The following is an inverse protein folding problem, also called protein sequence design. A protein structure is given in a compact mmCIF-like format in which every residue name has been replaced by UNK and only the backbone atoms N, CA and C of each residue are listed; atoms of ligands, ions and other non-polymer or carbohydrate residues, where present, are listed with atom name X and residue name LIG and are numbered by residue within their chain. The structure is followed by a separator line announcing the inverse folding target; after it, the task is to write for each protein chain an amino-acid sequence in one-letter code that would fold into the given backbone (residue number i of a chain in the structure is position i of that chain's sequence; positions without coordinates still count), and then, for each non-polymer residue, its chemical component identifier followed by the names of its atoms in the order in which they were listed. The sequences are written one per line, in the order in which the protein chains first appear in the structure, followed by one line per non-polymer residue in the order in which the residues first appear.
data_IF_957128600544
#
_entry.id   IF_957128600544
#
_cell.length_a   1.000
_cell.length_b   1.000
_cell.length_c   1.000
_cell.angle_alpha   90.00
_cell.angle_beta   90.00
_cell.angle_gamma   90.00
#
_symmetry.space_group_name_H-M   'P 1'
#
loop_
_entity.id
_entity.type
_entity.pdbx_description
1 polymer ?
#
# COMPACT_ATOMS: atom_id res chain seq x y z
N UNK A 1 -58.42 -26.20 -2.42
CA UNK A 1 -58.86 -26.90 -4.64
C UNK A 1 -56.80 -27.49 -4.52
N UNK A 2 -57.18 -29.25 -4.75
CA UNK A 2 -56.30 -29.20 -5.37
C UNK A 2 -55.13 -28.77 -6.68
N UNK A 3 -53.72 -28.53 -6.45
CA UNK A 3 -53.08 -29.26 -7.54
C UNK A 3 -51.95 -29.41 -6.95
N UNK A 4 -51.56 -30.83 -7.13
CA UNK A 4 -49.97 -31.42 -7.13
C UNK A 4 -49.26 -30.96 -8.30
N UNK A 5 -47.98 -31.18 -8.74
CA UNK A 5 -46.91 -31.67 -8.94
C UNK A 5 -45.35 -31.14 -8.57
N UNK A 6 -44.72 -32.19 -7.85
CA UNK A 6 -43.94 -33.63 -8.40
C UNK A 6 -42.47 -32.90 -9.18
N UNK A 7 -41.38 -33.05 -7.81
CA UNK A 7 -40.52 -33.51 -8.29
C UNK A 7 -39.69 -33.49 -9.62
N UNK A 8 -38.25 -33.29 -9.41
CA UNK A 8 -37.19 -34.14 -10.40
C UNK A 8 -35.73 -33.78 -9.60
N UNK A 9 -35.46 -35.54 -9.41
CA UNK A 9 -33.77 -35.22 -8.59
C UNK A 9 -32.73 -35.98 -9.68
N UNK A 10 -32.26 -36.03 -9.69
CA UNK A 10 -31.05 -36.55 -9.88
C UNK A 10 -30.77 -37.47 -11.42
N UNK A 11 -30.15 -37.48 -12.55
CA UNK A 11 -29.96 -38.80 -12.68
C UNK A 11 -28.07 -38.01 -13.92
N UNK A 12 -27.48 -38.89 -13.27
CA UNK A 12 -26.52 -40.07 -13.43
C UNK A 12 -26.56 -39.98 -15.31
N UNK A 13 -25.20 -39.58 -15.52
CA UNK A 13 -24.62 -40.03 -16.77
C UNK A 13 -22.87 -40.40 -16.41
N UNK A 14 -22.97 -41.97 -16.40
CA UNK A 14 -21.62 -42.62 -16.56
C UNK A 14 -21.54 -42.93 -18.13
N UNK A 15 -20.14 -42.36 -18.05
CA UNK A 15 -19.58 -42.97 -19.80
C UNK A 15 -17.75 -43.71 -19.37
N UNK A 16 -17.91 -44.49 -19.72
CA UNK A 16 -16.84 -45.57 -19.41
C UNK A 16 -16.25 -45.78 -21.05
N UNK A 17 -15.10 -45.49 -20.99
CA UNK A 17 -14.28 -45.88 -22.47
C UNK A 17 -12.84 -45.30 -22.13
N UNK A 18 -11.67 -46.27 -21.38
CA UNK A 18 -11.26 -47.39 -21.79
C UNK A 18 -10.35 -46.81 -22.73
N UNK A 19 -9.07 -46.52 -22.39
CA UNK A 19 -7.18 -47.35 -23.55
C UNK A 19 -7.21 -46.84 -25.03
N UNK A 20 -5.61 -46.06 -24.20
CA UNK A 20 -4.73 -46.23 -25.37
C UNK A 20 -3.36 -45.60 -24.60
N UNK A 21 -2.70 -46.30 -23.84
CA UNK A 21 -1.81 -45.85 -23.42
C UNK A 21 -0.46 -46.48 -23.90
N UNK A 22 0.18 -45.30 -25.10
CA UNK A 22 1.39 -45.33 -26.02
C UNK A 22 2.10 -45.69 -24.93
N UNK A 23 3.23 -46.53 -24.30
CA UNK A 23 4.49 -45.86 -23.65
C UNK A 23 5.92 -46.03 -24.75
N UNK A 24 6.31 -44.92 -24.44
CA UNK A 24 7.92 -45.02 -25.62
C UNK A 24 8.78 -45.91 -24.71
N UNK A 25 9.05 -47.10 -25.08
CA UNK A 25 10.08 -47.84 -24.67
C UNK A 25 11.31 -48.04 -25.60
N UNK A 26 12.21 -47.43 -24.74
CA UNK A 26 13.34 -46.83 -25.57
C UNK A 26 14.09 -48.27 -25.31
N UNK A 27 15.01 -48.48 -27.07
CA UNK A 27 15.41 -49.49 -27.19
C UNK A 27 16.66 -50.27 -26.70
N UNK A 28 16.96 -51.26 -26.07
CA UNK A 28 17.83 -52.12 -25.41
C UNK A 28 19.09 -52.37 -26.89
N UNK A 29 20.30 -51.68 -27.51
CA UNK A 29 21.03 -52.47 -27.83
C UNK A 29 21.77 -53.98 -27.51
N UNK A 30 21.84 -54.58 -28.57
CA UNK A 30 22.22 -56.19 -28.38
C UNK A 30 24.16 -55.86 -28.14
N UNK A 31 23.92 -57.35 -27.31
CA UNK A 31 25.78 -57.18 -26.61
C UNK A 31 26.15 -58.24 -27.56
N UNK A 32 27.43 -57.90 -27.75
CA UNK A 32 27.95 -59.04 -28.89
C UNK A 32 29.49 -59.82 -27.97
N UNK A 33 29.26 -60.17 -28.12
CA UNK A 33 30.15 -61.52 -27.34
C UNK A 33 31.63 -61.67 -28.52
N UNK A 34 32.98 -61.08 -27.72
CA UNK A 34 34.28 -61.29 -28.60
C UNK A 34 35.42 -61.48 -27.14
N UNK A 35 36.28 -62.54 -27.63
CA UNK A 35 37.47 -63.21 -27.07
C UNK A 35 38.24 -62.17 -26.84
N UNK A 36 38.99 -63.02 -25.10
CA UNK A 36 40.14 -62.39 -24.75
C UNK A 36 41.44 -61.85 -25.26
N UNK A 37 42.02 -60.80 -25.02
CA UNK A 37 43.33 -60.82 -25.39
C UNK A 37 44.30 -60.86 -24.72
N UNK A 38 45.31 -61.37 -25.11
CA UNK A 38 46.75 -61.46 -24.15
C UNK A 38 47.33 -60.68 -23.83
N UNK A 39 48.08 -60.88 -21.97
CA UNK A 39 49.29 -59.75 -21.73
C UNK A 39 50.01 -58.98 -21.71
N UNK A 40 50.22 -57.92 -21.79
CA UNK A 40 50.80 -57.21 -22.26
C UNK A 40 51.67 -56.18 -21.06
N UNK A 41 52.98 -56.23 -21.36
CA UNK A 41 54.03 -56.26 -19.87
C UNK A 41 53.92 -54.49 -19.35
N UNK A 42 54.11 -55.26 -17.79
CA UNK A 42 53.88 -54.10 -17.12
C UNK A 42 55.38 -52.72 -17.60
N UNK A 43 54.58 -51.35 -17.31
CA UNK A 43 55.47 -50.18 -17.52
C UNK A 43 55.73 -49.81 -15.51
N UNK A 44 57.53 -49.89 -15.54
CA UNK A 44 57.98 -49.17 -14.66
C UNK A 44 57.85 -48.05 -14.10
N UNK A 45 57.73 -48.17 -12.59
CA UNK A 45 57.47 -46.79 -11.91
C UNK A 45 57.81 -45.78 -11.64
N UNK A 46 56.69 -44.60 -12.58
CA UNK A 46 57.23 -42.96 -12.71
C UNK A 46 57.45 -42.50 -11.26
N UNK A 47 58.72 -41.21 -11.48
CA UNK A 47 58.93 -40.71 -10.10
C UNK A 47 58.08 -40.31 -9.72
N UNK A 48 57.63 -40.25 -8.04
CA UNK A 48 56.79 -39.45 -7.13
C UNK A 48 57.40 -37.98 -7.21
N UNK A 49 56.26 -36.97 -7.50
CA UNK A 49 56.58 -36.01 -7.51
C UNK A 49 56.59 -35.57 -6.06
N UNK A 50 57.86 -34.63 -5.77
CA UNK A 50 57.94 -33.78 -4.44
C UNK A 50 56.74 -32.86 -4.21
N UNK A 51 56.26 -33.36 -2.59
CA UNK A 51 55.48 -32.10 -2.82
C UNK A 51 55.42 -30.84 -2.40
N UNK A 52 54.83 -29.99 -3.36
CA UNK A 52 54.83 -28.29 -3.33
C UNK A 52 54.77 -27.84 -1.93
N UNK A 53 55.11 -26.85 -0.88
CA UNK A 53 55.21 -26.27 0.30
C UNK A 53 54.05 -26.05 0.14
N UNK A 54 53.46 -26.39 1.36
CA UNK A 54 51.74 -25.83 1.94
C UNK A 54 51.61 -24.06 1.83
N UNK A 55 51.11 -23.95 0.73
CA UNK A 55 50.55 -22.23 1.41
C UNK A 55 50.54 -21.59 2.62
N UNK A 56 51.05 -21.02 3.10
CA UNK A 56 50.72 -20.78 4.52
C UNK A 56 49.32 -19.59 4.90
N UNK A 57 48.58 -20.04 5.70
CA UNK A 57 47.23 -19.36 5.40
C UNK A 57 47.50 -17.87 5.65
N UNK A 58 47.04 -17.51 4.57
CA UNK A 58 46.76 -15.71 4.97
C UNK A 58 46.09 -15.50 6.01
N UNK A 59 46.18 -14.88 6.93
CA UNK A 59 45.34 -14.07 8.07
C UNK A 59 44.40 -13.54 7.42
N UNK A 60 43.01 -14.41 8.13
CA UNK A 60 41.66 -13.93 7.88
C UNK A 60 41.45 -12.49 8.04
N UNK A 61 41.09 -11.95 7.11
CA UNK A 61 40.78 -10.24 7.18
C UNK A 61 39.72 -10.16 8.67
N UNK A 62 40.43 -9.32 9.29
CA UNK A 62 39.64 -8.71 10.78
C UNK A 62 37.99 -8.36 10.17
N UNK A 63 37.20 -8.73 11.02
CA UNK A 63 36.12 -8.53 11.20
C UNK A 63 35.25 -6.61 11.12
N UNK A 64 35.15 -6.75 9.71
CA UNK A 64 35.05 -4.88 9.73
C UNK A 64 34.05 -4.63 10.98
N UNK A 65 34.37 -3.49 11.40
CA UNK A 65 33.53 -2.98 12.54
C UNK A 65 32.10 -3.01 12.16
N UNK A 66 31.47 -3.56 13.01
CA UNK A 66 30.10 -3.92 12.95
C UNK A 66 29.35 -2.07 12.51
N UNK A 67 28.35 -1.72 11.44
CA UNK A 67 28.15 -1.09 11.13
C UNK A 67 27.61 0.13 12.21
N UNK A 68 27.81 1.13 13.30
CA UNK A 68 27.20 1.73 14.33
C UNK A 68 25.55 2.46 13.84
N UNK A 69 25.10 1.72 14.56
CA UNK A 69 23.37 1.85 14.47
C UNK A 69 23.14 3.63 14.67
N UNK A 70 22.60 3.18 13.17
CA UNK A 70 22.23 4.37 12.57
C UNK A 70 21.87 5.44 13.34
N UNK A 71 21.45 6.35 14.26
CA UNK A 71 20.53 6.99 15.10
C UNK A 71 19.68 7.34 14.64
N UNK A 72 18.26 6.99 15.01
CA UNK A 72 16.69 7.94 14.81
C UNK A 72 17.07 9.24 14.94
N UNK A 73 16.18 9.85 14.29
CA UNK A 73 15.89 11.46 14.60
C UNK A 73 15.36 11.24 15.54
N UNK A 74 15.00 12.52 16.51
CA UNK A 74 14.04 12.66 17.66
C UNK A 74 12.41 12.57 16.52
N UNK A 75 11.36 12.86 17.39
CA UNK A 75 10.08 13.01 16.25
C UNK A 75 10.02 14.43 16.40
N UNK A 76 10.26 15.11 15.12
CA UNK A 76 10.15 16.27 14.99
C UNK A 76 8.10 16.71 15.66
N UNK A 77 7.89 17.99 16.03
CA UNK A 77 6.67 18.44 16.46
C UNK A 77 6.28 19.68 15.47
N UNK A 78 6.89 20.61 14.82
CA UNK A 78 7.17 21.51 14.10
C UNK A 78 7.06 21.32 12.51
N UNK A 79 6.79 21.99 11.77
CA UNK A 79 7.06 22.12 9.99
C UNK A 79 8.59 21.38 9.49
N UNK A 80 8.37 20.39 8.56
CA UNK A 80 9.60 20.36 8.37
C UNK A 80 9.61 20.25 6.26
N UNK A 81 9.07 21.20 5.80
CA UNK A 81 8.78 22.06 4.99
C UNK A 81 9.88 22.24 4.43
N UNK A 82 11.18 22.40 3.64
CA UNK A 82 12.37 23.20 2.96
C UNK A 82 11.85 24.27 2.41
N UNK A 83 12.24 25.45 2.97
CA UNK A 83 11.93 26.78 2.45
C UNK A 83 11.84 26.99 0.27
N UNK A 84 11.07 27.23 0.39
CA UNK A 84 10.95 27.16 -1.44
C UNK A 84 10.59 25.87 -1.70
N UNK A 85 10.12 24.77 -1.41
CA UNK A 85 9.90 23.63 -2.02
C UNK A 85 8.17 23.85 -2.19
N UNK A 86 7.80 23.48 -3.72
CA UNK A 86 6.78 23.38 -4.39
C UNK A 86 6.04 21.72 -4.88
N UNK A 87 5.34 21.66 -3.95
CA UNK A 87 4.63 20.63 -4.26
C UNK A 87 4.01 20.43 -5.56
N UNK A 88 3.96 21.37 -6.45
CA UNK A 88 3.16 20.81 -7.91
C UNK A 88 4.18 20.47 -8.70
N UNK A 89 5.28 21.33 -8.89
CA UNK A 89 6.49 21.41 -9.82
C UNK A 89 7.52 20.19 -9.20
N UNK A 90 7.89 19.85 -8.50
CA UNK A 90 8.57 19.31 -7.47
C UNK A 90 8.31 17.93 -7.57
N UNK A 91 7.17 17.72 -7.15
CA UNK A 91 6.45 16.58 -6.98
C UNK A 91 5.47 15.84 -7.93
N UNK A 92 3.69 16.54 -8.12
CA UNK A 92 2.91 16.37 -8.57
C UNK A 92 3.10 15.95 -9.86
N UNK A 93 3.47 17.11 -10.49
CA UNK A 93 3.83 16.32 -12.04
C UNK A 93 4.53 15.67 -12.52
N UNK A 94 5.84 15.49 -12.22
CA UNK A 94 6.44 14.40 -12.68
C UNK A 94 6.24 13.17 -12.73
N UNK A 95 5.88 13.04 -10.96
CA UNK A 95 5.19 11.76 -10.32
C UNK A 95 3.99 11.53 -11.56
N UNK A 96 2.72 12.33 -11.08
CA UNK A 96 1.61 11.92 -11.81
C UNK A 96 1.87 11.66 -13.32
N UNK A 97 2.71 12.15 -14.54
CA UNK A 97 2.91 11.68 -15.37
C UNK A 97 4.01 10.78 -15.62
N UNK A 98 4.53 10.24 -14.75
CA UNK A 98 5.34 8.98 -14.86
C UNK A 98 4.03 7.90 -14.36
N UNK A 99 3.15 7.98 -13.67
CA UNK A 99 2.34 7.14 -12.95
C UNK A 99 1.06 7.15 -14.16
N UNK A 100 0.57 8.34 -14.65
CA UNK A 100 -0.13 7.89 -15.98
C UNK A 100 0.54 6.92 -17.12
N UNK A 101 1.85 6.99 -17.10
CA UNK A 101 2.47 6.69 -18.31
C UNK A 101 2.44 4.77 -18.17
N UNK A 102 2.42 4.90 -16.89
CA UNK A 102 2.48 3.17 -16.64
C UNK A 102 0.65 2.62 -16.64
N UNK A 103 0.21 3.55 -16.56
CA UNK A 103 -1.49 3.26 -16.35
C UNK A 103 -2.32 3.30 -17.96
N UNK A 104 -1.15 3.67 -18.74
CA UNK A 104 -1.82 4.01 -20.34
C UNK A 104 -3.11 4.54 -20.97
N UNK A 105 -4.41 3.58 -20.44
CA UNK A 105 -5.73 3.32 -20.71
C UNK A 105 -6.35 4.30 -19.81
N UNK A 106 -6.22 4.38 -18.23
CA UNK A 106 -6.73 5.28 -17.56
C UNK A 106 -6.61 6.41 -17.73
N UNK A 107 -5.49 7.55 -17.68
CA UNK A 107 -4.64 8.29 -17.40
C UNK A 107 -5.94 9.78 -16.87
N UNK A 108 -6.13 8.95 -15.55
CA UNK A 108 -6.97 9.73 -14.81
C UNK A 108 -6.31 10.88 -13.99
N UNK A 109 -5.07 10.86 -14.08
CA UNK A 109 -4.40 11.75 -12.85
C UNK A 109 -3.70 13.36 -13.38
N UNK A 110 -3.57 13.40 -14.49
CA UNK A 110 -2.72 14.59 -15.04
C UNK A 110 -4.13 15.06 -15.92
N UNK A 111 -5.18 14.58 -16.42
CA UNK A 111 -6.45 15.36 -16.80
C UNK A 111 -6.44 16.55 -15.96
N UNK A 112 -7.22 17.87 -16.77
CA UNK A 112 -7.78 19.11 -16.28
C UNK A 112 -8.81 18.70 -15.71
N UNK A 113 -9.64 19.08 -14.82
CA UNK A 113 -10.66 18.59 -14.38
C UNK A 113 -11.75 20.33 -14.36
N UNK A 114 -12.71 20.06 -14.86
CA UNK A 114 -13.67 20.91 -14.26
C UNK A 114 -14.14 21.44 -13.17
N UNK A 115 -13.58 23.00 -13.47
CA UNK A 115 -13.42 23.92 -12.09
C UNK A 115 -14.76 24.24 -11.74
N UNK A 116 -16.30 24.43 -12.65
CA UNK A 116 -17.39 24.65 -12.52
C UNK A 116 -18.47 23.50 -11.40
N UNK A 117 -17.61 22.15 -11.49
CA UNK A 117 -17.90 21.28 -10.86
C UNK A 117 -17.44 20.84 -9.57
N UNK A 118 -16.90 21.69 -9.05
CA UNK A 118 -15.62 21.81 -7.71
C UNK A 118 -16.79 21.48 -6.76
N UNK A 119 -16.88 21.29 -5.31
CA UNK A 119 -17.10 21.58 -4.27
C UNK A 119 -16.39 22.64 -3.18
N UNK A 120 -17.15 23.11 -2.30
CA UNK A 120 -16.47 23.62 -0.85
C UNK A 120 -15.27 22.87 -0.09
N UNK A 121 -15.45 21.77 -0.62
CA UNK A 121 -14.03 21.22 -0.02
C UNK A 121 -12.92 21.43 -0.94
N UNK A 122 -13.37 21.85 -2.42
CA UNK A 122 -11.84 21.58 -3.13
C UNK A 122 -11.26 22.95 -3.36
N UNK A 123 -11.34 24.05 -2.81
CA UNK A 123 -11.17 25.29 -2.26
C UNK A 123 -10.97 25.66 -0.93
N UNK A 124 -10.22 24.76 -0.34
CA UNK A 124 -9.95 25.33 1.26
C UNK A 124 -8.74 25.74 1.65
N UNK A 125 -7.70 26.06 0.61
CA UNK A 125 -6.19 26.29 0.78
C UNK A 125 -6.19 27.47 -0.57
N UNK A 126 -5.26 28.68 -0.29
CA UNK A 126 -5.00 29.25 -1.38
C UNK A 126 -4.37 28.44 -2.36
N UNK A 127 -3.18 27.80 -2.06
CA UNK A 127 -2.18 27.06 -2.51
C UNK A 127 -2.91 26.08 -3.43
N UNK A 128 -4.00 25.50 -3.48
CA UNK A 128 -5.12 24.71 -4.48
C UNK A 128 -5.78 25.70 -5.44
N UNK A 129 -5.52 26.39 -5.47
CA UNK A 129 -6.64 27.76 -6.41
C UNK A 129 -5.86 27.13 -7.29
N UNK A 130 -6.12 27.16 -8.85
CA UNK A 130 -6.21 26.70 -9.98
C UNK A 130 -5.44 25.32 -10.60
N UNK A 131 -5.58 24.32 -9.08
CA UNK A 131 -4.50 23.39 -9.44
C UNK A 131 -6.17 22.25 -9.78
N UNK A 132 -5.98 22.06 -10.87
CA UNK A 132 -7.47 21.46 -11.34
C UNK A 132 -6.89 20.04 -12.01
N UNK A 133 -6.32 19.43 -11.53
CA UNK A 133 -5.78 17.50 -11.60
C UNK A 133 -5.16 17.17 -10.61
N UNK A 134 -6.09 15.91 -10.66
CA UNK A 134 -6.13 15.22 -9.37
C UNK A 134 -4.68 14.86 -8.64
N UNK A 135 -3.69 15.07 -9.95
CA UNK A 135 -1.99 14.92 -9.23
C UNK A 135 -1.71 15.12 -8.17
N UNK A 136 -2.25 17.11 -8.42
CA UNK A 136 -1.61 18.05 -7.36
C UNK A 136 -2.63 18.02 -6.18
N UNK A 137 -3.67 17.20 -6.30
CA UNK A 137 -4.98 16.62 -4.92
C UNK A 137 -4.10 15.84 -3.89
N UNK A 138 -3.38 14.94 -4.48
CA UNK A 138 -2.98 13.64 -3.98
C UNK A 138 -1.26 14.19 -3.54
N UNK A 139 -0.48 14.97 -4.23
CA UNK A 139 0.55 15.33 -3.89
C UNK A 139 0.03 15.98 -2.79
N UNK A 140 -0.33 17.47 -2.88
CA UNK A 140 -0.44 18.14 -1.56
C UNK A 140 -1.25 17.53 -0.38
N UNK A 141 -1.90 16.27 -0.24
CA UNK A 141 -2.44 15.43 0.65
C UNK A 141 -1.63 14.47 1.05
N UNK A 142 -0.45 14.26 0.50
CA UNK A 142 0.84 13.71 0.97
C UNK A 142 1.55 15.00 1.95
N UNK A 143 1.99 15.83 1.15
CA UNK A 143 2.60 16.99 1.85
C UNK A 143 2.22 17.36 3.16
N UNK A 144 0.66 17.31 3.02
CA UNK A 144 0.05 17.67 4.54
C UNK A 144 0.19 16.87 5.70
N UNK A 145 0.08 15.49 4.93
CA UNK A 145 0.80 14.35 5.45
C UNK A 145 2.04 13.70 6.26
N UNK A 146 2.87 14.37 5.33
CA UNK A 146 4.43 14.55 5.74
C UNK A 146 4.32 15.28 7.12
N UNK A 147 3.57 16.41 7.37
CA UNK A 147 3.78 17.08 8.64
C UNK A 147 3.07 16.07 9.79
N UNK A 148 3.79 15.92 10.77
CA UNK A 148 3.10 15.68 12.00
C UNK A 148 1.53 16.18 12.75
N UNK A 149 0.86 15.16 12.92
CA UNK A 149 -0.37 15.57 13.30
C UNK A 149 -0.76 14.34 14.36
N UNK A 150 -1.77 14.75 15.15
CA UNK A 150 -2.73 13.95 15.85
C UNK A 150 -3.84 13.39 15.14
N UNK A 151 -3.85 11.75 14.69
CA UNK A 151 -4.75 11.49 13.97
C UNK A 151 -6.16 11.72 15.21
N UNK A 152 -7.19 11.57 14.50
CA UNK A 152 -8.33 11.95 15.24
C UNK A 152 -9.44 10.52 15.25
N UNK A 153 -9.05 9.75 16.11
CA UNK A 153 -8.90 8.54 16.15
C UNK A 153 -9.64 8.20 17.45
N UNK A 154 -9.79 9.37 18.28
CA UNK A 154 -10.46 8.94 20.10
C UNK A 154 -11.76 8.15 19.89
N UNK A 155 -12.21 8.23 19.02
CA UNK A 155 -13.92 8.05 19.26
C UNK A 155 -13.91 6.66 18.83
N UNK A 156 -12.78 5.80 18.00
CA UNK A 156 -12.64 4.65 17.68
C UNK A 156 -11.94 3.87 18.36
N UNK A 157 -11.15 4.64 19.77
CA UNK A 157 -10.09 4.68 20.70
C UNK A 157 -9.81 2.78 21.29
N UNK A 158 -10.80 2.68 21.53
CA UNK A 158 -10.93 1.44 22.52
C UNK A 158 -11.00 0.23 21.65
N UNK A 159 -11.40 -0.06 20.13
CA UNK A 159 -11.16 -0.76 19.34
C UNK A 159 -9.87 -1.06 18.98
N UNK A 160 -8.83 -0.47 19.05
CA UNK A 160 -7.34 -0.21 18.67
C UNK A 160 -6.52 -0.11 19.84
N UNK A 161 -6.80 -0.46 21.01
CA UNK A 161 -6.20 -0.34 21.94
C UNK A 161 -5.15 1.48 22.22
N UNK A 162 -6.06 2.27 21.93
CA UNK A 162 -5.87 3.54 21.88
C UNK A 162 -6.63 4.34 23.24
N UNK A 163 -5.87 5.92 23.41
CA UNK A 163 -6.73 6.09 24.34
C UNK A 163 -7.85 7.13 23.53
N UNK A 164 -8.84 7.15 24.59
CA UNK A 164 -9.81 8.39 23.47
C UNK A 164 -9.89 9.86 23.97
N UNK A 165 -8.55 9.76 24.54
CA UNK A 165 -8.01 11.62 24.83
C UNK A 165 -6.97 11.31 23.87
N UNK A 166 -7.55 11.67 22.11
CA UNK A 166 -6.43 12.32 21.65
C UNK A 166 -5.30 13.04 21.91
N UNK A 167 -5.06 14.04 23.08
CA UNK A 167 -4.15 14.75 23.75
C UNK A 167 -2.92 13.62 24.13
N UNK A 168 -2.91 12.72 24.46
CA UNK A 168 -2.47 11.48 24.89
C UNK A 168 -1.52 11.09 23.75
N UNK A 169 -2.04 11.11 22.38
CA UNK A 169 -1.05 10.76 21.62
C UNK A 169 0.28 11.19 21.29
N UNK A 170 1.17 10.40 20.47
CA UNK A 170 2.69 11.02 20.40
C UNK A 170 1.98 11.57 18.71
N UNK A 171 2.14 12.79 18.36
CA UNK A 171 2.21 12.94 16.65
C UNK A 171 2.89 12.33 15.81
N UNK A 172 2.32 12.21 14.74
CA UNK A 172 3.06 11.04 13.84
C UNK A 172 2.42 12.06 12.08
N UNK A 173 3.60 11.45 11.19
CA UNK A 173 3.18 11.58 9.76
C UNK A 173 4.03 10.54 9.33
N UNK A 174 3.91 10.70 7.94
CA UNK A 174 4.20 9.57 6.62
C UNK A 174 6.22 9.38 7.24
N UNK A 175 6.83 10.46 7.60
CA UNK A 175 8.25 10.04 7.46
C UNK A 175 8.65 10.43 9.19
N UNK A 176 7.47 10.51 9.69
CA UNK A 176 8.08 10.72 11.53
C UNK A 176 8.81 9.38 12.20
N UNK A 177 8.45 8.11 11.80
CA UNK A 177 8.75 6.84 11.91
C UNK A 177 9.29 6.34 11.00
N UNK A 178 10.37 5.08 11.30
CA UNK A 178 10.70 3.93 10.40
C UNK A 178 9.85 3.21 10.13
N UNK A 179 9.72 3.04 8.25
CA UNK A 179 9.09 1.84 7.94
C UNK A 179 9.50 0.62 8.57
N UNK A 180 8.85 -0.17 9.35
CA UNK A 180 9.28 -1.81 9.74
C UNK A 180 10.00 -2.41 8.39
N UNK A 181 10.71 -2.91 8.72
CA UNK A 181 11.28 -4.48 7.30
C UNK A 181 10.47 -5.48 7.81
N UNK A 182 9.75 -6.01 7.10
CA UNK A 182 8.80 -7.17 7.08
C UNK A 182 9.78 -8.68 6.67
N UNK A 183 9.44 -10.02 7.25
CA UNK A 183 9.61 -10.64 6.64
C UNK A 183 8.47 -11.73 6.50
N UNK A 184 8.22 -13.10 5.68
CA UNK A 184 6.99 -13.55 5.64
C UNK A 184 6.54 -14.29 7.29
N UNK A 185 7.45 -14.23 8.48
CA UNK A 185 7.10 -14.39 9.61
C UNK A 185 5.98 -13.23 10.33
N UNK A 186 6.64 -12.13 9.71
CA UNK A 186 5.90 -11.07 10.61
C UNK A 186 4.66 -10.41 10.00
N UNK A 187 5.08 -10.71 8.15
CA UNK A 187 3.40 -10.86 7.78
C UNK A 187 2.66 -12.31 8.17
N UNK A 188 3.21 -12.94 8.44
CA UNK A 188 2.04 -14.33 8.71
C UNK A 188 1.31 -14.05 9.87
N UNK A 189 2.49 -12.82 11.03
CA UNK A 189 1.79 -12.22 12.36
C UNK A 189 0.63 -11.23 11.82
N UNK A 190 0.53 -10.13 11.39
CA UNK A 190 -0.08 -9.10 11.09
C UNK A 190 -0.93 -9.62 9.93
N UNK A 191 -1.32 -10.23 9.04
CA UNK A 191 -2.14 -10.74 8.41
C UNK A 191 -3.20 -11.90 8.17
N UNK A 192 -2.61 -12.59 9.65
CA UNK A 192 -3.22 -13.51 10.46
C UNK A 192 -2.83 -14.94 9.29
N UNK A 193 -2.06 -15.20 8.72
CA UNK A 193 -1.45 -16.26 8.43
C UNK A 193 -2.14 -16.00 6.91
N UNK A 194 -3.27 -15.22 6.22
CA UNK A 194 -3.89 -14.86 5.44
C UNK A 194 -2.97 -14.40 4.07
N UNK A 195 -2.80 -14.88 3.19
CA UNK A 195 -2.56 -14.22 1.89
C UNK A 195 -1.72 -13.92 1.55
N UNK A 196 0.12 -14.38 2.44
CA UNK A 196 1.29 -13.97 2.63
C UNK A 196 1.93 -13.25 0.73
N UNK A 197 2.78 -12.21 0.84
CA UNK A 197 3.12 -12.34 -0.16
C UNK A 197 4.17 -13.28 -0.38
N UNK A 198 4.50 -13.09 -1.39
CA UNK A 198 5.95 -13.62 -2.19
C UNK A 198 7.11 -13.40 -1.75
N UNK A 199 8.31 -13.89 -1.42
CA UNK A 199 9.24 -13.63 -1.39
C UNK A 199 9.91 -12.35 -2.15
N UNK A 200 9.44 -11.86 -3.43
CA UNK A 200 9.87 -11.33 -4.27
C UNK A 200 8.81 -9.62 -3.81
N UNK A 201 7.66 -10.12 -3.58
CA UNK A 201 7.41 -8.69 -3.44
C UNK A 201 7.71 -8.47 -1.69
N UNK A 202 7.56 -9.18 -0.91
CA UNK A 202 8.07 -8.46 0.72
C UNK A 202 9.33 -8.23 0.28
N UNK A 203 10.40 -8.26 -0.95
CA UNK A 203 11.81 -7.81 -1.30
C UNK A 203 11.28 -6.10 -1.94
N UNK A 204 10.40 -6.15 -2.59
CA UNK A 204 9.57 -4.79 -2.88
C UNK A 204 9.39 -4.06 -1.84
N UNK A 205 8.54 -4.59 -1.21
CA UNK A 205 7.78 -3.78 0.34
C UNK A 205 8.87 -3.33 0.99
N UNK A 206 10.28 -4.46 1.40
CA UNK A 206 11.34 -3.67 1.95
C UNK A 206 12.13 -2.88 1.17
N UNK A 207 12.23 -3.03 -0.28
CA UNK A 207 12.97 -1.56 -1.25
C UNK A 207 12.59 -0.44 -0.75
N UNK A 208 10.87 -0.26 -0.61
CA UNK A 208 10.14 1.08 -0.32
C UNK A 208 10.52 1.24 1.14
N UNK A 209 10.55 0.33 1.99
CA UNK A 209 10.77 0.62 3.04
C UNK A 209 11.85 1.22 3.65
N UNK A 210 13.20 0.54 3.25
CA UNK A 210 14.54 1.04 3.11
C UNK A 210 14.64 2.69 2.49
N UNK A 211 14.15 2.88 1.17
CA UNK A 211 13.91 4.12 0.52
C UNK A 211 13.53 5.01 1.56
N UNK A 212 12.32 5.00 1.72
CA UNK A 212 11.49 5.64 3.01
C UNK A 212 12.76 6.29 3.79
N UNK A 213 12.95 5.20 4.62
CA UNK A 213 13.73 5.13 5.59
C UNK A 213 14.99 5.91 5.43
N UNK A 214 15.65 6.02 4.49
CA UNK A 214 16.95 6.73 3.97
C UNK A 214 16.22 8.69 3.95
N UNK A 215 15.56 8.94 2.90
CA UNK A 215 14.75 10.12 2.86
C UNK A 215 14.41 10.38 3.68
N UNK A 216 13.84 9.92 4.73
CA UNK A 216 12.89 10.57 6.35
C UNK A 216 14.24 11.00 6.91
N UNK A 217 15.44 10.09 6.93
CA UNK A 217 16.00 10.83 8.25
C UNK A 217 17.23 11.79 7.44
N UNK A 218 17.85 12.34 6.14
CA UNK A 218 17.73 13.41 5.85
C UNK A 218 16.79 14.18 5.75
N UNK A 219 15.57 13.79 5.72
CA UNK A 219 14.63 14.79 5.79
C UNK A 219 14.51 15.81 7.16
N UNK A 220 14.34 15.14 7.80
CA UNK A 220 14.16 15.18 9.49
C UNK A 220 15.54 15.84 10.08
N UNK A 221 17.09 15.78 8.94
CA UNK A 221 18.08 15.98 9.50
C UNK A 221 18.24 17.60 8.38
N UNK A 222 17.15 18.19 8.19
CA UNK A 222 17.04 18.99 7.10
C UNK A 222 17.28 19.41 5.45
N UNK A 223 17.76 18.35 5.33
CA UNK A 223 18.12 17.99 3.44
C UNK A 223 16.56 18.15 3.02
N UNK A 224 17.39 18.98 1.95
CA UNK A 224 15.73 18.95 1.22
C UNK A 224 16.05 18.23 -0.06
N UNK A 225 17.04 17.94 -0.36
CA UNK A 225 16.93 17.19 -1.93
C UNK A 225 16.00 15.45 -1.22
N UNK A 226 16.48 15.13 0.12
CA UNK A 226 15.77 13.26 0.64
C UNK A 226 14.23 14.12 1.37
N UNK A 227 13.57 15.35 1.66
CA UNK A 227 12.69 15.69 1.74
C UNK A 227 11.38 15.73 0.10
N UNK A 228 12.40 16.28 -0.66
CA UNK A 228 11.63 15.49 -2.27
C UNK A 228 11.58 14.86 -2.23
N UNK A 229 13.10 13.92 -2.28
CA UNK A 229 12.57 12.27 -2.60
C UNK A 229 11.67 11.40 -1.71
N UNK A 230 11.60 11.94 -0.57
CA UNK A 230 10.18 11.40 0.42
C UNK A 230 9.12 11.42 -0.11
N UNK A 231 8.40 13.11 -0.47
CA UNK A 231 7.55 13.60 -1.09
C UNK A 231 7.50 12.68 -1.94
N UNK A 232 8.17 12.62 -3.29
CA UNK A 232 8.34 11.52 -4.45
C UNK A 232 7.40 10.50 -4.55
N UNK A 233 8.36 9.99 -3.58
CA UNK A 233 8.19 8.45 -2.74
C UNK A 233 6.78 8.13 -2.44
N UNK A 234 6.44 8.67 -1.71
CA UNK A 234 4.80 9.14 -0.63
C UNK A 234 4.15 9.81 -1.87
N UNK A 235 4.04 10.16 -2.29
CA UNK A 235 2.98 10.73 -3.62
C UNK A 235 3.03 9.91 -5.00
N UNK A 236 3.74 8.91 -4.91
CA UNK A 236 3.94 8.37 -6.08
C UNK A 236 3.15 6.69 -5.52
N UNK A 237 3.83 6.58 -4.20
CA UNK A 237 2.79 5.34 -3.58
C UNK A 237 1.12 5.93 -3.66
N UNK A 238 0.89 6.77 -3.37
CA UNK A 238 -0.85 6.91 -2.94
C UNK A 238 -1.03 7.55 -4.23
N UNK A 239 -0.75 7.54 -5.16
CA UNK A 239 -1.17 7.62 -6.59
C UNK A 239 -1.21 6.29 -7.41
N UNK A 240 -0.30 5.36 -6.92
CA UNK A 240 -0.10 3.82 -7.50
C UNK A 240 -1.33 3.33 -6.49
N UNK A 241 -1.58 3.70 -5.62
CA UNK A 241 -2.84 3.07 -4.98
C UNK A 241 -4.06 3.75 -4.83
N UNK A 242 -4.42 4.41 -5.98
CA UNK A 242 -5.62 5.03 -5.99
C UNK A 242 -5.74 4.30 -7.48
N UNK A 243 -4.99 4.25 -8.52
CA UNK A 243 -5.21 3.46 -9.43
C UNK A 243 -5.49 1.80 -9.32
N UNK A 244 -4.62 0.96 -8.09
CA UNK A 244 -5.00 0.09 -7.93
C UNK A 244 -6.23 -0.25 -6.81
N UNK A 245 -7.12 1.04 -6.44
CA UNK A 245 -8.56 1.10 -5.36
C UNK A 245 -9.30 1.15 -6.67
N UNK A 246 -9.06 2.04 -8.08
CA UNK A 246 -10.44 2.93 -8.81
C UNK A 246 -11.07 1.36 -9.45
N UNK A 247 -10.29 -0.14 -9.72
CA UNK A 247 -10.49 -1.31 -10.28
C UNK A 247 -10.99 -0.77 -12.01
N UNK A 248 -11.11 -0.04 -12.03
CA UNK A 248 -11.58 0.58 -13.47
C UNK A 248 -11.69 1.90 -13.74
N UNK A 249 -11.20 2.41 -15.41
CA UNK A 249 -11.32 3.95 -15.56
C UNK A 249 -12.61 4.21 -15.07
N UNK A 250 -12.37 5.89 -14.38
CA UNK A 250 -13.79 6.53 -13.74
C UNK A 250 -14.77 6.59 -14.64
N UNK A 251 -14.40 7.41 -16.13
CA UNK A 251 -15.27 7.91 -17.11
C UNK A 251 -16.51 6.37 -18.12
N UNK A 252 -16.69 5.82 -17.52
CA UNK A 252 -17.17 4.19 -17.83
C UNK A 252 -19.06 4.34 -17.97
N UNK A 253 -19.51 3.67 -18.94
CA UNK A 253 -20.95 3.76 -18.78
C UNK A 253 -21.59 3.41 -17.58
N UNK A 254 -20.72 2.05 -17.10
CA UNK A 254 -21.26 1.29 -15.93
C UNK A 254 -21.23 2.70 -14.91
N UNK A 255 -19.87 3.59 -14.62
CA UNK A 255 -19.74 4.47 -13.61
C UNK A 255 -20.95 5.18 -13.73
N UNK A 256 -21.58 5.56 -14.54
CA UNK A 256 -22.24 6.98 -15.17
C UNK A 256 -23.98 5.85 -14.74
N UNK A 257 -23.84 4.97 -14.54
CA UNK A 257 -25.11 4.48 -14.52
C UNK A 257 -25.58 4.32 -12.66
N UNK A 258 -24.60 3.70 -12.23
CA UNK A 258 -24.31 3.79 -10.72
C UNK A 258 -24.24 5.72 -9.99
N UNK A 259 -23.56 6.55 -10.84
CA UNK A 259 -23.56 7.99 -9.83
C UNK A 259 -25.41 8.44 -10.53
N UNK A 260 -25.86 7.72 -11.83
CA UNK A 260 -27.74 7.95 -11.83
C UNK A 260 -28.53 7.18 -10.70
N UNK A 261 -27.73 6.66 -10.28
CA UNK A 261 -29.00 5.82 -9.10
C UNK A 261 -28.67 6.75 -7.82
N UNK A 262 -27.60 7.30 -7.89
CA UNK A 262 -27.40 7.49 -6.27
C UNK A 262 -27.27 8.98 -5.95
N UNK A 263 -27.02 9.54 -6.85
CA UNK A 263 -26.77 11.33 -7.09
C UNK A 263 -27.59 12.02 -6.26
N UNK A 264 -27.68 12.88 -5.67
CA UNK A 264 -28.73 13.71 -5.27
C UNK A 264 -28.98 14.25 -5.79
N UNK A 265 -29.84 15.28 -5.70
CA UNK A 265 -30.94 16.50 -6.44
C UNK A 265 -29.62 17.17 -6.58
N UNK A 266 -29.89 17.98 -8.23
CA UNK A 266 -28.49 18.81 -8.59
C UNK A 266 -27.20 18.43 -8.64
N UNK A 267 -27.22 16.88 -8.58
CA UNK A 267 -25.24 16.61 -8.33
C UNK A 267 -25.20 16.13 -9.79
N UNK A 268 -24.60 16.38 -10.89
CA UNK A 268 -23.72 15.62 -12.21
C UNK A 268 -22.44 15.59 -11.81
N UNK A 269 -22.42 13.80 -11.73
CA UNK A 269 -21.35 12.99 -12.24
C UNK A 269 -19.97 14.07 -12.73
N UNK A 270 -19.02 14.56 -11.80
CA UNK A 270 -17.89 14.99 -13.53
C UNK A 270 -17.69 13.87 -13.61
N UNK A 271 -16.13 13.97 -14.79
CA UNK A 271 -15.40 13.49 -15.34
C UNK A 271 -14.44 13.07 -14.31
N UNK A 272 -13.82 11.70 -14.53
CA UNK A 272 -12.88 11.60 -14.19
C UNK A 272 -13.33 11.09 -11.92
N UNK A 273 -14.50 10.90 -12.07
CA UNK A 273 -14.95 10.51 -10.64
C UNK A 273 -15.30 9.37 -10.76
N UNK A 274 -15.07 8.13 -10.63
CA UNK A 274 -15.31 7.00 -10.73
C UNK A 274 -16.68 7.01 -9.15
N UNK A 275 -18.07 6.24 -9.91
CA UNK A 275 -18.90 5.65 -9.02
C UNK A 275 -18.78 4.21 -8.91
N UNK A 276 -18.87 3.86 -8.17
CA UNK A 276 -18.50 1.99 -8.40
C UNK A 276 -19.55 1.03 -7.10
N UNK A 277 -20.22 0.25 -7.22
CA UNK A 277 -21.57 -0.55 -6.83
C UNK A 277 -20.46 -1.96 -6.25
N UNK A 278 -20.26 -2.09 -5.02
CA UNK A 278 -19.47 -3.41 -5.10
C UNK A 278 -21.38 -4.50 -4.47
N UNK A 279 -21.14 -5.15 -5.61
CA UNK A 279 -22.67 -6.13 -4.77
C UNK A 279 -22.48 -7.30 -3.99
N UNK A 280 -20.77 -7.48 -3.68
CA UNK A 280 -20.51 -8.54 -2.26
C UNK A 280 -20.43 -7.52 -1.12
N UNK A 281 -20.81 -6.72 -0.83
CA UNK A 281 -21.50 -5.62 0.27
C UNK A 281 -22.48 -5.88 0.52
N UNK A 282 -22.63 -5.05 1.88
CA UNK A 282 -23.85 -4.72 2.66
C UNK A 282 -24.52 -3.47 1.94
N UNK A 283 -25.94 -3.14 2.31
CA UNK A 283 -26.13 -1.92 1.52
C UNK A 283 -25.93 -0.57 2.06
N UNK A 284 -24.82 -0.70 3.59
CA UNK A 284 -24.22 0.46 3.58
C UNK A 284 -22.93 0.76 3.30
N UNK A 285 -22.39 -0.51 2.59
CA UNK A 285 -21.04 -0.32 2.53
C UNK A 285 -21.18 -0.39 0.84
N UNK A 286 -21.58 -0.54 0.18
CA UNK A 286 -22.16 -0.89 -1.18
C UNK A 286 -21.43 -0.11 -1.95
N UNK A 287 -21.75 1.46 -2.11
CA UNK A 287 -21.54 2.54 -2.94
C UNK A 287 -20.36 3.26 -2.14
N UNK A 288 -19.16 3.28 -3.57
CA UNK A 288 -18.11 3.69 -3.25
C UNK A 288 -17.73 4.69 -4.11
N UNK A 289 -16.83 5.79 -3.98
CA UNK A 289 -16.61 7.07 -4.44
C UNK A 289 -15.32 7.58 -5.03
N UNK A 290 -14.88 8.12 -6.06
CA UNK A 290 -13.51 8.55 -5.91
C UNK A 290 -12.27 7.66 -6.59
N UNK A 291 -11.16 8.00 -6.81
CA UNK A 291 -10.43 6.91 -6.97
C UNK A 291 -9.55 6.45 -6.03
N UNK A 292 -10.13 6.94 -4.56
CA UNK A 292 -9.58 5.85 -3.30
C UNK A 292 -10.67 5.07 -3.00
N UNK A 293 -12.28 4.75 -3.78
CA UNK A 293 -12.96 4.03 -3.34
C UNK A 293 -13.65 4.09 -2.21
N UNK A 294 -14.15 5.40 -1.63
CA UNK A 294 -14.53 5.73 -0.64
C UNK A 294 -15.79 5.36 0.08
N UNK A 295 -16.51 4.79 0.58
CA UNK A 295 -17.85 4.76 0.83
C UNK A 295 -18.40 6.32 1.34
N UNK A 296 -19.77 7.04 0.82
CA UNK A 296 -19.86 7.96 1.14
C UNK A 296 -21.06 8.05 2.70
N UNK A 297 -20.70 8.09 3.31
CA UNK A 297 -20.77 8.16 5.06
C UNK A 297 -20.41 8.89 6.07
N UNK A 298 -20.33 9.53 6.63
CA UNK A 298 -19.68 10.63 7.23
C UNK A 298 -19.60 9.82 9.32
N UNK A 299 -19.48 8.50 8.60
CA UNK A 299 -19.72 7.45 10.13
C UNK A 299 -18.42 6.27 9.81
N UNK A 300 -18.14 5.62 10.67
CA UNK A 300 -17.04 4.11 10.19
C UNK A 300 -15.59 5.07 10.17
N UNK A 301 -15.17 4.20 8.91
CA UNK A 301 -14.18 5.03 8.78
C UNK A 301 -13.89 6.17 7.55
N UNK A 302 -14.45 6.79 7.30
CA UNK A 302 -14.27 7.98 6.69
C UNK A 302 -14.22 9.26 8.08
N UNK A 303 -15.11 8.96 9.10
CA UNK A 303 -15.03 9.36 9.90
C UNK A 303 -13.83 10.06 10.83
N UNK A 304 -13.16 9.40 10.55
CA UNK A 304 -11.38 9.94 11.49
C UNK A 304 -10.47 11.23 10.52
N UNK A 305 -11.20 10.58 8.97
CA UNK A 305 -10.42 11.83 8.28
C UNK A 305 -11.50 13.22 7.91
N UNK A 306 -12.61 13.16 8.23
CA UNK A 306 -13.39 14.05 8.33
C UNK A 306 -12.96 15.07 9.62
N UNK A 307 -13.20 14.17 11.17
CA UNK A 307 -12.14 14.97 11.84
C UNK A 307 -10.85 15.72 11.63
N UNK A 308 -10.04 15.14 11.15
CA UNK A 308 -8.51 15.69 11.05
C UNK A 308 -8.71 16.81 10.00
N UNK A 309 -9.34 16.60 9.10
CA UNK A 309 -10.03 17.76 7.59
C UNK A 309 -10.30 18.82 8.54
N UNK A 310 -11.28 19.07 9.59
CA UNK A 310 -11.96 19.97 10.24
C UNK A 310 -11.04 20.99 11.31
N UNK A 311 -9.89 19.99 11.73
CA UNK A 311 -8.77 20.73 12.40
C UNK A 311 -8.17 21.46 11.78
N UNK A 312 -7.55 20.78 10.36
CA UNK A 312 -6.50 21.57 9.03
C UNK A 312 -7.59 22.41 8.55
N UNK A 313 -9.13 22.57 8.17
CA UNK A 313 -9.38 22.89 7.62
C UNK A 313 -10.85 23.92 8.32
N UNK A 314 -10.25 25.00 9.14
CA UNK A 314 -11.77 25.28 10.32
C UNK A 314 -12.99 26.01 9.49
N UNK A 315 -12.52 26.57 8.39
CA UNK A 315 -13.42 27.27 7.22
C UNK A 315 -14.32 26.49 6.64
N UNK A 316 -14.18 25.29 6.36
CA UNK A 316 -14.63 24.39 4.82
C UNK A 316 -14.47 23.16 6.12
N UNK A 317 -15.52 22.84 6.68
CA UNK A 317 -15.77 22.21 7.56
C UNK A 317 -16.96 21.19 7.08
N UNK A 318 -16.67 19.49 6.93
CA UNK A 318 -17.97 18.29 7.11
C UNK A 318 -18.36 17.89 7.98
N UNK A 319 -19.11 17.91 8.19
CA UNK A 319 -19.87 17.41 9.14
C UNK A 319 -19.76 15.94 10.05
N UNK A 320 -19.77 15.39 10.71
CA UNK A 320 -19.39 14.16 10.96
C UNK A 320 -20.63 13.66 11.66
N UNK A 321 -21.68 14.03 11.49
CA UNK A 321 -23.20 13.65 10.70
C UNK A 321 -23.76 13.93 9.77
N UNK A 322 -23.26 14.21 8.34
CA UNK A 322 -23.03 14.86 7.10
C UNK A 322 -24.34 13.68 6.92
N UNK A 323 -25.28 13.86 5.77
CA UNK A 323 -25.92 13.12 5.15
C UNK A 323 -25.26 12.34 3.27
N UNK A 324 -25.21 11.27 3.22
CA UNK A 324 -25.27 10.25 2.25
C UNK A 324 -25.13 11.67 1.53
N UNK A 325 -26.21 12.62 0.78
CA UNK A 325 -26.09 13.55 -0.08
C UNK A 325 -25.02 14.55 -0.01
N UNK A 326 -24.75 14.80 0.97
CA UNK A 326 -23.51 15.75 1.74
C UNK A 326 -22.20 15.01 0.82
N UNK A 327 -21.69 13.66 1.82
CA UNK A 327 -20.91 12.95 1.24
C UNK A 327 -20.39 12.43 -0.13
N UNK A 328 -21.79 12.45 -0.76
CA UNK A 328 -21.44 12.05 -2.65
C UNK A 328 -20.80 13.20 -3.36
N UNK A 329 -20.88 14.97 -2.37
CA UNK A 329 -20.56 15.81 -3.05
C UNK A 329 -19.35 16.47 -2.67
N UNK A 330 -19.27 15.65 -1.67
CA UNK A 330 -18.03 15.72 -0.58
C UNK A 330 -16.85 14.95 -1.04
N UNK A 331 -17.08 13.58 -1.36
CA UNK A 331 -16.40 12.68 -2.05
C UNK A 331 -15.99 12.64 -3.67
N UNK A 332 -17.21 12.85 -4.51
CA UNK A 332 -17.10 13.06 -5.68
C UNK A 332 -17.14 14.40 -6.40
N UNK A 333 -16.39 15.58 -5.76
CA UNK A 333 -16.41 16.76 -6.54
C UNK A 333 -15.27 16.35 -7.56
N UNK A 334 -15.15 17.30 -8.46
CA UNK A 334 -14.39 17.18 -9.53
C UNK A 334 -13.19 16.93 -9.24
N UNK A 335 -12.48 18.14 -8.19
CA UNK A 335 -10.98 17.98 -7.75
C UNK A 335 -10.75 16.48 -6.67
N UNK A 336 -11.66 16.08 -6.15
CA UNK A 336 -11.83 14.67 -5.44
C UNK A 336 -10.28 15.25 -3.74
N UNK A 337 -10.68 16.32 -4.04
CA UNK A 337 -9.69 17.03 -2.74
C UNK A 337 -9.65 16.20 -1.14
N UNK A 338 -10.65 16.27 -0.84
CA UNK A 338 -11.15 15.34 0.12
C UNK A 338 -10.86 13.68 0.09
N UNK A 339 -11.45 13.69 -1.07
CA UNK A 339 -11.15 12.06 -1.32
C UNK A 339 -9.68 11.65 -1.41
N UNK A 340 -8.82 12.66 -1.89
CA UNK A 340 -6.99 12.44 -2.03
C UNK A 340 -6.78 12.55 -0.49
N UNK A 341 -6.86 13.85 0.11
CA UNK A 341 -7.03 14.02 1.33
C UNK A 341 -6.91 12.80 2.48
N UNK A 342 -8.36 11.91 2.57
CA UNK A 342 -8.70 10.65 3.03
C UNK A 342 -7.65 9.57 3.01
N UNK A 343 -7.17 9.30 1.55
CA UNK A 343 -6.38 8.94 1.00
C UNK A 343 -5.15 8.90 2.06
N UNK A 344 -4.85 9.65 2.11
CA UNK A 344 -3.11 10.32 2.81
C UNK A 344 -3.43 9.96 4.59
N UNK A 345 -4.45 10.63 4.65
CA UNK A 345 -5.11 10.23 6.28
C UNK A 345 -5.39 8.95 6.44
N UNK A 346 -5.42 8.05 5.96
CA UNK A 346 -5.76 6.88 6.40
C UNK A 346 -4.29 6.14 6.32
N UNK A 347 -3.44 6.12 5.33
CA UNK A 347 -1.83 5.39 5.97
C UNK A 347 -1.24 6.21 7.30
N UNK A 348 -1.70 7.72 7.15
CA UNK A 348 -0.74 8.00 8.75
C UNK A 348 -1.91 7.94 9.62
N UNK A 349 -2.95 7.46 10.18
CA UNK A 349 -3.98 7.18 11.02
C UNK A 349 -3.80 5.39 11.13
N UNK A 350 -3.31 4.74 9.65
CA UNK A 350 -2.59 3.65 10.63
C UNK A 350 -1.44 3.52 11.51
N UNK A 351 -0.25 4.63 11.11
CA UNK A 351 0.69 4.86 11.86
C UNK A 351 0.28 5.17 13.04
N UNK A 352 -0.16 5.90 13.18
CA UNK A 352 -1.25 6.67 14.84
C UNK A 352 -1.60 5.35 15.80
N UNK A 353 -2.17 4.13 14.86
CA UNK A 353 -2.38 3.04 15.62
C UNK A 353 -1.84 2.54 16.38
N UNK A 354 -0.39 2.14 14.92
CA UNK A 354 0.64 1.31 15.65
C UNK A 354 1.46 2.36 16.44
N UNK A 355 2.05 3.31 16.68
CA UNK A 355 2.06 4.06 17.48
C UNK A 355 1.64 4.37 19.09
N UNK A 356 0.91 4.49 18.71
CA UNK A 356 0.07 5.32 20.15
C UNK A 356 -0.74 3.78 21.02
N UNK A 357 -0.74 2.23 20.25
CA UNK A 357 -1.58 1.65 20.96
C UNK A 357 -0.75 0.69 21.94
N UNK A 358 -1.63 0.07 23.21
CA UNK A 358 -1.50 -0.24 24.39
C UNK A 358 -1.11 -2.05 23.96
N UNK A 359 -1.66 -2.16 22.41
CA UNK A 359 -1.81 -3.77 22.49
C UNK A 359 -0.66 -4.26 21.30
N UNK A 360 -0.30 -5.09 21.75
CA UNK A 360 0.57 -5.99 20.31
C UNK A 360 0.26 -6.41 19.27
N UNK A 361 -1.23 -6.61 19.40
CA UNK A 361 -2.06 -6.75 17.94
C UNK A 361 -1.96 -6.25 17.13
N UNK A 362 -1.90 -4.69 17.43
CA UNK A 362 -2.21 -3.17 16.56
C UNK A 362 -0.76 -2.96 16.22
N UNK A 363 0.08 -3.53 16.37
CA UNK A 363 1.35 -2.67 16.14
C UNK A 363 2.62 -4.11 15.41
N UNK A 364 3.41 -3.72 14.31
CA UNK A 364 4.62 -4.55 13.73
C UNK A 364 5.25 -5.16 15.00
N UNK A 365 5.69 -6.96 14.76
CA UNK A 365 5.94 -7.78 15.28
C UNK A 365 7.36 -6.75 16.26
N UNK A 366 8.10 -6.61 15.77
CA UNK A 366 9.14 -5.30 15.74
C UNK A 366 9.31 -4.51 16.69
N UNK A 367 8.17 -4.04 17.25
CA UNK A 367 7.51 -3.25 18.48
C UNK A 367 7.32 -4.06 19.76
N UNK A 368 7.35 -4.95 19.72
CA UNK A 368 7.47 -6.11 20.79
C UNK A 368 9.20 -6.50 21.28
N UNK A 369 9.01 -6.34 22.94
CA UNK A 369 10.66 -5.98 23.11
C UNK A 369 10.03 -8.16 23.68
N UNK A 370 11.37 -8.11 23.68
CA UNK A 370 11.45 -9.77 24.55
C UNK A 370 10.78 -10.15 25.45
N UNK A 371 10.38 -9.15 26.67
CA UNK A 371 9.84 -9.67 27.78
C UNK A 371 8.01 -9.39 27.28
N UNK A 372 7.63 -9.23 26.29
CA UNK A 372 6.03 -9.13 25.50
C UNK A 372 5.55 -7.71 25.63
N UNK A 373 6.39 -6.79 26.50
CA UNK A 373 5.87 -5.71 26.36
C UNK A 373 6.00 -4.63 24.77
N UNK A 374 5.60 -3.67 24.91
CA UNK A 374 5.98 -2.70 23.98
C UNK A 374 6.95 -1.81 23.91
N UNK A 375 7.39 -1.58 22.66
CA UNK A 375 8.74 -0.40 22.81
C UNK A 375 8.10 1.10 23.08
N UNK A 376 8.58 1.66 23.86
CA UNK A 376 7.96 3.18 24.00
C UNK A 376 7.36 4.00 22.52
N UNK A 377 6.52 4.58 22.31
CA UNK A 377 5.87 4.92 21.57
C UNK A 377 6.92 5.65 19.78
N UNK A 378 7.96 6.16 20.58
CA UNK A 378 8.91 7.13 19.78
C UNK A 378 9.86 6.12 19.37
N UNK A 379 10.36 4.93 19.86
CA UNK A 379 11.15 3.80 19.14
C UNK A 379 10.59 2.88 18.19
N UNK A 380 8.66 2.79 18.01
CA UNK A 380 8.43 1.89 17.13
C UNK A 380 8.38 2.26 15.96
N UNK A 381 8.63 0.94 14.74
CA UNK A 381 8.57 1.32 13.22
C UNK A 381 6.74 1.07 13.32
N UNK A 382 6.66 1.69 11.59
CA UNK A 382 5.35 1.71 11.22
C UNK A 382 5.38 0.98 10.38
N UNK A 383 4.00 0.34 9.75
CA UNK A 383 4.05 -0.59 8.43
C UNK A 383 2.37 -0.42 7.70
N UNK A 384 2.22 -0.07 6.66
CA UNK A 384 1.10 0.10 5.96
C UNK A 384 0.22 -1.77 5.75
N UNK A 385 1.10 -2.62 6.10
CA UNK A 385 0.47 -4.07 6.02
C UNK A 385 -0.25 -4.45 7.15
N UNK A 386 -1.19 -4.38 7.35
CA UNK A 386 -2.04 -5.18 8.43
C UNK A 386 -3.30 -5.92 8.15
N UNK A 387 -3.61 -6.46 8.63
CA UNK A 387 -5.06 -7.68 8.38
C UNK A 387 -6.37 -6.94 8.91
N UNK A 388 -7.53 -7.07 7.90
CA UNK A 388 -8.73 -6.02 7.84
C UNK A 388 -9.10 -6.14 9.79
N UNK A 389 -9.15 -5.20 10.52
CA UNK A 389 -9.45 -5.02 12.03
C UNK A 389 -8.37 -4.63 12.80
N UNK A 390 -6.85 -5.13 12.19
CA UNK A 390 -5.90 -4.67 13.19
C UNK A 390 -5.29 -3.15 12.54
N UNK A 391 -5.80 -2.97 11.56
CA UNK A 391 -5.73 -1.53 11.06
C UNK A 391 -6.61 -0.25 10.82
N UNK A 392 -6.47 0.39 11.06
CA UNK A 392 -6.85 2.04 10.73
C UNK A 392 -7.15 2.02 9.25
N UNK A 393 -7.81 1.03 8.15
CA UNK A 393 -7.60 1.51 7.06
C UNK A 393 -8.73 1.25 6.24
N UNK A 394 -8.73 1.44 4.96
CA UNK A 394 -9.41 1.48 4.08
C UNK A 394 -9.34 0.46 2.40
N UNK A 395 -7.36 0.33 2.13
CA UNK A 395 -7.07 -0.26 1.08
C UNK A 395 -6.83 -1.26 1.58
N UNK A 396 -8.15 -2.37 0.72
CA UNK A 396 -7.91 -3.64 -0.11
C UNK A 396 -6.69 -4.29 0.05
N UNK A 397 -5.65 -3.86 -0.79
CA UNK A 397 -4.03 -4.25 -1.09
C UNK A 397 -3.12 -4.07 0.30
N UNK A 398 -3.69 -3.46 0.67
CA UNK A 398 -3.12 -3.15 2.58
C UNK A 398 -3.87 -4.57 3.61
N UNK A 399 -4.92 -4.65 3.43
CA UNK A 399 -5.78 -5.26 4.89
C UNK A 399 -5.46 -6.87 4.21
N UNK A 400 -5.86 -7.77 3.02
CA UNK A 400 -6.09 -8.53 2.88
C UNK A 400 -4.94 -8.96 1.90
N UNK A 401 -3.38 -8.09 1.56
CA UNK A 401 -2.71 -8.70 0.94
C UNK A 401 -2.44 -9.20 -0.11
N UNK A 402 -3.62 -9.49 -1.30
CA UNK A 402 -3.65 -10.31 -2.32
C UNK A 402 -2.59 -10.06 -3.06
N UNK A 403 -1.67 -11.15 -3.06
CA UNK A 403 -0.20 -11.33 -3.51
C UNK A 403 0.03 -10.19 -4.78
N UNK A 404 -1.32 -10.11 -5.56
CA UNK A 404 -1.20 -8.88 -7.13
C UNK A 404 -0.82 -7.64 -6.85
N UNK A 405 -2.32 -7.57 -5.74
CA UNK A 405 -2.04 -6.02 -5.44
C UNK A 405 -1.20 -5.07 -5.13
N UNK A 406 -0.98 -6.14 -3.69
CA UNK A 406 0.68 -5.32 -3.32
C UNK A 406 1.68 -5.50 -3.88
N UNK A 407 1.91 -6.38 -5.22
CA UNK A 407 3.11 -6.45 -5.93
C UNK A 407 2.80 -5.42 -6.92
N UNK A 408 1.82 -4.97 -7.64
CA UNK A 408 0.98 -4.33 -8.68
C UNK A 408 1.81 -2.52 -7.78
N UNK A 409 1.15 -2.52 -6.85
CA UNK A 409 1.14 -1.08 -5.91
C UNK A 409 2.57 -0.48 -5.63
N UNK A 410 3.62 -1.79 -5.24
CA UNK A 410 4.84 -1.97 -5.17
C UNK A 410 6.30 -1.75 -6.43
N UNK A 411 5.33 -2.21 -7.79
CA UNK A 411 5.88 -2.04 -8.68
C UNK A 411 5.69 -1.17 -9.43
N UNK A 412 4.39 -0.29 -9.47
CA UNK A 412 4.40 0.74 -9.96
C UNK A 412 4.93 2.08 -9.08
N UNK A 413 5.34 2.12 -7.47
CA UNK A 413 5.60 2.87 -7.19
C UNK A 413 7.14 3.06 -6.91
N UNK A 414 8.10 1.77 -7.27
CA UNK A 414 9.26 1.69 -7.72
C UNK A 414 9.51 1.72 -9.08
N UNK A 415 9.04 1.94 -10.19
CA UNK A 415 9.68 1.69 -11.01
C UNK A 415 9.45 3.13 -12.21
N UNK A 416 10.75 3.39 -11.95
CA UNK A 416 11.52 4.73 -12.89
C UNK A 416 11.78 5.21 -12.13
N UNK A 417 12.99 5.84 -12.01
CA UNK A 417 13.21 7.56 -12.09
C UNK A 417 12.57 8.90 -11.75
N UNK A 418 12.60 9.85 -11.29
CA UNK A 418 11.46 11.12 -11.27
C UNK A 418 12.07 12.27 -11.40
#
# INVERSE_FOLDING_TARGET
MKNTNSTNILMSFLVTMVIASTATAMSKKPVEETTPPKPTPTPSPSPTPTPSPTPTPTPSPSPSPSPTPVREPAAVTDSITPAGFNVFSEVATPVGTLVDSKYQSYRELIPVRDINASYKTDNVDMNLDEKDRFADRIAYAVEVKMQPSKAGLGYVGSYYGLSSNENTYLPNSLISHPLCAVTSATLNTTLKGKNIPSAAVIAKANTFASKINEYRRGALEGDRASYVKASKLWTKFMMCVSYAESLTSADTSTSSKVATKYAPSGYRRPAGVLFYEDPAQDEASRLNIGLFQFTPTASGNVQACIREWNKIYPKSTISTSASQAEMIRVLGSAMQTFNSFCGAAKVSGMFAVQVNTSSSSFTHPSNVKSDGSLKLPADRCVSPHFATGKSYNHFGPFQNSTGSNLNEILSCTLSGEY
#
